data_IF_962883729081
#
_entry.id   IF_962883729081
#
_cell.length_a   1.000
_cell.length_b   1.000
_cell.length_c   1.000
_cell.angle_alpha   90.00
_cell.angle_beta   90.00
_cell.angle_gamma   90.00
#
_symmetry.space_group_name_H-M   'P 1'
#
loop_
_entity.id
_entity.type
_entity.pdbx_description
1 polymer ?
#
# COMPACT_ATOMS: atom_id res chain seq x y z
N UNK A 1 1.12 -46.05 -53.76
CA UNK A 1 1.53 -45.16 -52.27
C UNK A 1 1.81 -44.21 -51.98
N UNK A 2 1.26 -43.16 -51.71
CA UNK A 2 0.89 -41.51 -51.27
C UNK A 2 -0.14 -40.89 -50.35
N UNK A 3 -0.20 -41.85 -49.29
CA UNK A 3 -0.58 -41.17 -48.42
C UNK A 3 0.05 -40.76 -47.07
N UNK A 4 -0.21 -39.39 -46.60
CA UNK A 4 -0.60 -38.72 -45.38
C UNK A 4 0.57 -38.32 -44.84
N UNK A 5 1.16 -37.23 -44.94
CA UNK A 5 2.47 -36.52 -44.36
C UNK A 5 2.06 -35.45 -43.48
N UNK A 6 0.68 -34.82 -43.43
CA UNK A 6 0.25 -33.46 -43.48
C UNK A 6 -0.63 -32.82 -42.39
N UNK A 7 -0.66 -34.22 -41.37
CA UNK A 7 -2.00 -33.84 -40.28
C UNK A 7 -1.64 -34.07 -38.89
N UNK A 8 -0.44 -33.63 -38.42
CA UNK A 8 0.45 -34.19 -37.39
C UNK A 8 0.91 -32.28 -36.87
N UNK A 9 1.16 -31.97 -37.38
CA UNK A 9 1.94 -30.68 -36.87
C UNK A 9 0.82 -29.35 -36.59
N UNK A 10 -0.87 -29.48 -36.71
CA UNK A 10 -1.62 -28.60 -36.48
C UNK A 10 -2.22 -28.61 -35.19
N UNK A 11 -1.92 -29.19 -34.75
CA UNK A 11 -2.45 -29.98 -33.05
C UNK A 11 -1.47 -29.20 -32.09
N UNK A 12 -0.63 -29.06 -32.40
CA UNK A 12 1.01 -28.67 -31.31
C UNK A 12 0.51 -27.04 -31.32
N UNK A 13 -0.35 -26.13 -32.10
CA UNK A 13 -0.07 -24.70 -32.09
C UNK A 13 -1.06 -24.42 -31.02
N UNK A 14 -2.52 -25.23 -30.75
CA UNK A 14 -3.65 -24.91 -29.66
C UNK A 14 -2.93 -25.12 -28.63
N UNK A 15 -1.83 -26.05 -27.97
CA UNK A 15 -1.29 -26.52 -26.99
C UNK A 15 -0.51 -25.66 -25.82
N UNK A 16 -0.17 -24.29 -26.76
CA UNK A 16 0.69 -23.26 -25.98
C UNK A 16 -0.02 -22.06 -26.01
N UNK A 17 -1.80 -21.87 -26.46
CA UNK A 17 -2.09 -20.91 -25.99
C UNK A 17 -3.09 -20.39 -24.69
N UNK A 18 -3.04 -21.74 -24.19
CA UNK A 18 -3.79 -21.94 -22.83
C UNK A 18 -2.85 -21.99 -21.66
N UNK A 19 -1.24 -21.57 -22.29
CA UNK A 19 -0.55 -20.69 -20.74
C UNK A 19 -0.30 -19.73 -20.32
N UNK A 20 -1.19 -18.48 -21.70
CA UNK A 20 -1.29 -17.23 -21.38
C UNK A 20 -1.81 -16.60 -20.31
N UNK A 21 -2.60 -17.20 -20.20
CA UNK A 21 -3.78 -16.50 -19.20
C UNK A 21 -3.54 -16.49 -17.50
N UNK A 22 -1.94 -16.40 -17.39
CA UNK A 22 -1.64 -16.00 -16.50
C UNK A 22 -0.79 -15.03 -16.05
N UNK A 23 -0.74 -14.13 -17.27
CA UNK A 23 0.27 -12.98 -17.60
C UNK A 23 -0.38 -11.48 -16.62
N UNK A 24 -1.76 -11.32 -15.72
CA UNK A 24 -1.75 -10.06 -15.16
C UNK A 24 -1.57 -10.81 -13.76
N UNK A 25 -1.10 -11.74 -13.14
CA UNK A 25 -0.71 -12.05 -11.65
C UNK A 25 0.69 -10.94 -11.46
N UNK A 26 0.32 -10.17 -11.02
CA UNK A 26 1.73 -9.59 -10.13
C UNK A 26 2.19 -9.82 -8.83
N UNK A 27 3.21 -10.47 -8.51
CA UNK A 27 3.37 -10.95 -7.43
C UNK A 27 4.72 -10.01 -7.52
N UNK A 28 5.13 -9.82 -6.07
CA UNK A 28 6.00 -9.52 -4.85
C UNK A 28 7.24 -10.35 -5.06
N UNK A 29 8.32 -9.91 -5.32
CA UNK A 29 9.67 -10.30 -4.98
C UNK A 29 10.76 -9.25 -4.62
N UNK A 30 11.96 -9.77 -4.08
CA UNK A 30 12.76 -9.10 -3.57
C UNK A 30 13.68 -8.76 -4.75
N UNK A 31 13.90 -9.18 -5.63
CA UNK A 31 14.79 -9.25 -7.10
C UNK A 31 13.94 -10.56 -8.01
N UNK A 32 14.66 -10.43 -9.46
CA UNK A 32 14.41 -11.92 -10.06
C UNK A 32 15.05 -12.78 -9.51
N UNK A 33 15.99 -13.12 -9.04
CA UNK A 33 16.83 -14.33 -8.46
C UNK A 33 16.29 -14.38 -6.89
N UNK A 34 15.52 -13.25 -6.48
CA UNK A 34 15.40 -14.00 -4.77
C UNK A 34 13.70 -13.26 -4.75
N UNK A 35 12.86 -14.51 -5.00
CA UNK A 35 11.29 -14.23 -4.55
C UNK A 35 11.28 -13.66 -2.85
N UNK A 36 12.01 -13.90 -2.04
CA UNK A 36 11.52 -14.24 -0.83
C UNK A 36 12.81 -13.49 0.18
N UNK A 37 12.08 -12.99 0.77
CA UNK A 37 13.11 -11.95 2.14
C UNK A 37 12.68 -11.32 2.80
N UNK A 38 13.38 -10.37 3.84
CA UNK A 38 13.13 -9.48 4.57
C UNK A 38 13.44 -7.72 3.59
N UNK A 39 12.56 -6.93 3.30
CA UNK A 39 12.42 -5.55 2.75
C UNK A 39 12.57 -4.51 3.81
N UNK A 40 12.80 -3.28 3.39
CA UNK A 40 12.30 -2.28 3.89
C UNK A 40 12.49 -1.02 2.62
N UNK A 41 11.34 -0.39 2.81
CA UNK A 41 11.32 0.85 1.61
C UNK A 41 12.53 2.09 2.20
N UNK A 42 12.88 2.76 0.73
CA UNK A 42 13.76 3.89 0.68
C UNK A 42 13.34 5.06 1.57
N UNK A 43 12.05 4.88 2.06
CA UNK A 43 11.24 6.07 2.49
C UNK A 43 10.07 6.54 1.57
N UNK A 44 8.76 6.77 1.81
CA UNK A 44 7.66 7.39 1.20
C UNK A 44 7.34 8.69 2.05
N UNK A 45 6.32 9.21 1.17
CA UNK A 45 5.85 10.09 1.98
C UNK A 45 3.98 10.14 2.00
N UNK A 46 3.32 10.63 3.06
CA UNK A 46 1.89 10.65 3.53
C UNK A 46 1.51 11.92 3.63
N UNK A 47 0.12 12.83 3.35
CA UNK A 47 0.35 13.93 3.81
C UNK A 47 -1.32 13.43 4.74
N UNK A 48 -1.26 14.01 6.09
CA UNK A 48 -1.93 14.14 7.01
C UNK A 48 -2.63 15.60 6.68
N UNK A 49 -4.14 15.46 7.04
CA UNK A 49 -4.95 16.66 7.13
C UNK A 49 -5.69 16.82 8.79
N UNK A 50 -5.59 17.58 9.19
CA UNK A 50 -6.16 17.07 10.88
C UNK A 50 -7.16 18.70 11.25
N UNK A 51 -7.66 18.64 12.39
CA UNK A 51 -8.12 19.61 12.73
C UNK A 51 -7.39 20.44 13.25
N UNK A 52 -6.07 19.73 13.81
CA UNK A 52 -4.76 20.41 14.46
C UNK A 52 -3.84 20.98 13.39
N UNK A 53 -3.99 20.90 12.30
CA UNK A 53 -3.51 21.35 11.38
C UNK A 53 -4.14 22.40 10.55
N UNK A 54 -5.40 22.93 11.26
CA UNK A 54 -6.32 23.87 10.45
C UNK A 54 -6.92 23.32 9.13
N UNK A 55 -6.48 21.87 8.54
CA UNK A 55 -6.99 20.97 7.47
C UNK A 55 -6.05 21.65 6.50
N UNK A 56 -4.76 22.10 7.15
CA UNK A 56 -3.66 22.11 5.82
C UNK A 56 -3.20 21.14 6.02
N UNK A 57 -2.74 20.23 4.37
CA UNK A 57 -1.42 19.53 4.10
C UNK A 57 -0.47 19.45 4.82
N UNK A 58 -0.34 18.08 5.93
CA UNK A 58 1.36 18.24 6.72
C UNK A 58 2.00 17.11 5.86
N UNK A 59 3.35 17.37 5.32
CA UNK A 59 4.00 15.84 4.93
C UNK A 59 4.46 15.51 5.74
N UNK A 60 4.49 14.24 5.99
CA UNK A 60 4.97 13.21 6.79
C UNK A 60 5.73 12.07 5.33
N UNK A 61 6.90 11.72 6.54
CA UNK A 61 7.68 10.55 6.28
C UNK A 61 6.87 9.05 6.59
N UNK A 62 7.47 8.07 5.71
CA UNK A 62 6.29 6.91 5.99
C UNK A 62 7.99 5.65 5.74
N UNK A 63 8.48 4.86 6.47
CA UNK A 63 9.00 3.96 6.24
C UNK A 63 8.35 2.67 6.32
N UNK A 64 7.80 1.63 5.54
CA UNK A 64 7.59 0.34 5.57
C UNK A 64 8.93 -0.59 5.75
N UNK A 65 9.19 -1.81 7.04
CA UNK A 65 9.87 -3.03 6.74
C UNK A 65 8.64 -3.84 6.96
N UNK A 66 9.06 -5.17 6.30
CA UNK A 66 8.60 -6.43 6.15
C UNK A 66 9.24 -7.84 5.46
N UNK A 67 8.74 -8.61 5.29
CA UNK A 67 9.12 -9.85 4.45
C UNK A 67 8.03 -10.36 3.42
N UNK A 68 8.45 -10.68 2.67
CA UNK A 68 7.58 -11.71 0.76
C UNK A 68 8.33 -12.78 1.60
N UNK A 69 7.10 -13.35 1.12
CA UNK A 69 6.47 -14.91 1.12
C UNK A 69 5.61 -15.38 0.43
N UNK A 70 6.25 -16.01 -1.09
CA UNK A 70 5.10 -17.08 -1.70
C UNK A 70 4.73 -15.56 -2.69
N UNK A 71 5.22 -15.13 -2.73
CA UNK A 71 4.47 -13.58 -3.91
C UNK A 71 3.67 -12.39 -3.06
N UNK A 72 3.67 -12.74 -1.57
CA UNK A 72 2.75 -11.70 -1.19
C UNK A 72 3.83 -11.26 0.04
N UNK A 73 3.62 -9.74 0.42
CA UNK A 73 4.64 -9.00 1.40
C UNK A 73 3.97 -8.66 2.12
N UNK A 74 4.22 -8.98 3.71
CA UNK A 74 3.97 -8.75 5.41
C UNK A 74 4.86 -7.49 5.71
N UNK A 75 4.46 -6.32 5.69
CA UNK A 75 4.46 -5.20 6.54
C UNK A 75 4.54 -5.74 7.96
N UNK A 76 5.88 -5.64 8.51
CA UNK A 76 5.88 -6.17 10.44
C UNK A 76 6.03 -4.51 10.97
N UNK A 77 6.71 -3.78 10.46
CA UNK A 77 6.83 -2.39 10.97
C UNK A 77 6.60 -1.15 9.69
N UNK A 78 5.90 -0.58 10.53
CA UNK A 78 5.93 1.26 9.98
C UNK A 78 6.48 2.15 10.81
N UNK A 79 7.08 2.77 10.18
CA UNK A 79 7.50 4.17 10.38
C UNK A 79 7.14 5.61 10.34
N UNK A 80 6.11 6.46 11.14
CA UNK A 80 6.08 7.88 10.84
C UNK A 80 6.97 8.88 11.08
N UNK A 81 7.53 9.58 10.10
CA UNK A 81 8.60 11.09 10.88
C UNK A 81 8.41 12.07 10.24
N UNK A 82 8.62 13.06 10.95
CA UNK A 82 9.20 14.02 9.74
C UNK A 82 9.11 15.53 10.79
N UNK A 83 9.09 16.72 10.80
CA UNK A 83 9.46 17.91 11.69
C UNK A 83 8.47 18.64 12.03
N UNK A 84 7.08 17.78 11.95
CA UNK A 84 5.73 18.90 12.02
C UNK A 84 5.21 17.41 13.24
N UNK A 85 5.01 17.74 14.32
CA UNK A 85 4.66 17.44 15.61
C UNK A 85 3.34 16.16 15.39
N UNK A 86 3.02 16.34 14.90
CA UNK A 86 1.51 16.11 13.85
C UNK A 86 1.88 14.70 13.13
N UNK A 87 3.20 14.34 12.55
CA UNK A 87 3.83 13.23 12.66
C UNK A 87 3.80 12.15 12.56
N UNK A 88 4.26 12.65 14.77
CA UNK A 88 4.30 11.80 15.80
C UNK A 88 3.18 11.02 16.41
N UNK A 89 1.94 11.83 15.93
CA UNK A 89 0.37 11.32 16.77
C UNK A 89 -0.28 10.14 16.25
N UNK A 90 0.17 9.67 14.78
CA UNK A 90 -0.30 8.12 15.09
C UNK A 90 0.61 6.87 15.24
N UNK A 91 -0.19 6.00 16.16
CA UNK A 91 0.49 5.43 16.51
C UNK A 91 -0.09 3.74 15.67
N UNK A 92 0.87 3.15 14.88
CA UNK A 92 0.76 1.84 13.93
C UNK A 92 0.34 0.73 15.16
N UNK A 93 -0.59 -0.13 14.62
CA UNK A 93 -1.53 -0.69 15.12
C UNK A 93 -2.03 -2.37 14.16
N UNK A 94 -1.99 -3.03 14.78
CA UNK A 94 -2.56 -3.95 14.05
C UNK A 94 -1.89 -4.84 12.80
N UNK A 95 -0.35 -4.87 13.12
CA UNK A 95 0.85 -5.36 12.19
C UNK A 95 0.46 -6.74 12.81
N UNK A 96 0.49 -7.76 11.86
CA UNK A 96 1.60 -7.40 10.28
C UNK A 96 0.09 -6.97 9.23
N UNK A 97 0.38 -6.18 8.40
CA UNK A 97 0.13 -5.59 7.53
C UNK A 97 0.31 -6.26 5.42
N UNK A 98 -1.04 -7.20 5.42
CA UNK A 98 -0.87 -7.30 4.01
C UNK A 98 -0.68 -6.28 2.83
N UNK A 99 0.30 -6.37 1.65
CA UNK A 99 0.59 -5.78 0.75
C UNK A 99 0.35 -6.91 -0.34
N UNK A 100 -0.06 -6.64 -1.05
CA UNK A 100 -0.83 -7.30 -2.46
C UNK A 100 -0.64 -6.52 -3.68
N UNK A 101 0.44 -6.94 -4.57
CA UNK A 101 0.51 -5.97 -5.85
C UNK A 101 -0.65 -6.07 -6.90
N UNK A 102 -1.11 -4.91 -6.92
CA UNK A 102 -1.97 -5.34 -7.71
C UNK A 102 -1.55 -4.70 -9.61
N UNK A 103 -0.48 -4.04 -9.89
CA UNK A 103 0.13 -4.18 -10.95
C UNK A 103 1.54 -4.00 -10.31
N UNK A 104 2.37 -4.14 -11.81
CA UNK A 104 3.80 -4.26 -11.83
C UNK A 104 4.72 -3.24 -10.74
N UNK A 105 3.48 -1.81 -10.42
CA UNK A 105 3.80 -0.07 -10.38
C UNK A 105 3.18 0.00 -8.62
N UNK A 106 2.20 -0.90 -8.83
CA UNK A 106 0.81 -0.72 -7.66
C UNK A 106 0.65 -2.15 -6.98
N UNK A 107 0.47 -1.41 -5.45
CA UNK A 107 -0.14 -2.82 -4.78
C UNK A 107 -0.99 -2.01 -3.52
N UNK A 108 -1.79 -2.75 -2.94
CA UNK A 108 -2.90 -2.12 -2.34
C UNK A 108 -2.03 -2.98 -0.78
N UNK A 109 -2.07 -1.91 0.37
CA UNK A 109 -2.09 -2.75 1.32
C UNK A 109 -3.32 -2.92 2.41
N UNK A 110 -3.38 -3.73 2.52
CA UNK A 110 -5.10 -4.37 3.62
C UNK A 110 -4.55 -4.15 5.41
N UNK A 111 -5.97 -4.36 5.69
CA UNK A 111 -5.54 -5.00 7.38
C UNK A 111 -4.62 -3.91 8.30
N UNK A 112 -4.77 -2.15 7.55
CA UNK A 112 -3.79 -0.96 7.75
C UNK A 112 -4.57 -0.80 9.36
N UNK A 113 -4.11 -0.32 10.10
CA UNK A 113 -4.17 -0.32 11.84
C UNK A 113 -4.11 0.99 12.48
N UNK A 114 -4.37 2.19 12.22
CA UNK A 114 -3.88 3.32 13.49
C UNK A 114 -4.66 3.94 13.79
N UNK A 115 -4.00 4.61 15.57
CA UNK A 115 -4.65 5.13 16.65
C UNK A 115 -4.34 6.62 16.13
N UNK A 116 -4.80 7.66 16.48
CA UNK A 116 -4.15 9.16 16.45
C UNK A 116 -4.74 9.23 18.04
N UNK A 117 -4.34 9.79 18.52
CA UNK A 117 -4.62 10.30 20.16
C UNK A 117 -4.53 11.90 19.56
N UNK A 118 -5.85 12.88 19.55
CA UNK A 118 -5.63 13.68 19.67
C UNK A 118 -5.73 14.95 20.87
N UNK A 119 -4.59 15.55 20.94
CA UNK A 119 -4.44 16.70 21.71
C UNK A 119 -5.30 17.70 21.58
N UNK A 120 -6.63 18.00 21.90
CA UNK A 120 -7.10 18.81 21.54
C UNK A 120 -6.36 20.30 22.30
N UNK A 121 -5.81 21.23 21.63
CA UNK A 121 -5.56 22.32 22.27
C UNK A 121 -6.92 22.60 23.36
N UNK A 122 -7.13 22.89 24.64
CA UNK A 122 -7.98 23.55 25.66
C UNK A 122 -8.57 24.93 25.03
N UNK A 123 -8.45 25.55 23.40
CA UNK A 123 -8.85 26.90 22.97
C UNK A 123 -9.93 26.79 21.65
N UNK A 124 -9.81 25.36 20.98
CA UNK A 124 -10.91 25.18 20.09
C UNK A 124 -12.29 24.70 20.54
N UNK A 125 -12.81 25.26 21.78
CA UNK A 125 -14.20 25.78 22.01
C UNK A 125 -14.68 26.71 22.42
N UNK A 126 -14.41 28.40 21.74
CA UNK A 126 -15.16 29.04 21.76
C UNK A 126 -15.99 29.25 20.41
N UNK A 127 -17.43 29.12 20.45
CA UNK A 127 -17.75 29.74 19.10
C UNK A 127 -18.08 31.54 19.10
N UNK A 128 -17.77 32.05 17.90
CA UNK A 128 -17.71 32.67 17.70
C UNK A 128 -18.87 33.81 17.86
N UNK A 129 -18.37 34.33 19.44
CA UNK A 129 -19.83 35.17 19.68
C UNK A 129 -20.06 36.50 19.16
N UNK A 130 -20.14 36.01 17.62
CA UNK A 130 -20.82 37.50 16.98
C UNK A 130 -22.24 36.52 16.73
N UNK A 131 -23.32 36.37 17.13
CA UNK A 131 -24.67 36.24 17.10
C UNK A 131 -25.22 37.36 16.45
N UNK A 132 -25.62 37.54 14.81
CA UNK A 132 -26.79 38.71 14.46
C UNK A 132 -27.98 37.04 13.93
N UNK A 133 -29.20 37.13 14.76
CA UNK A 133 -29.93 36.31 14.32
C UNK A 133 -30.88 35.79 15.40
N UNK A 134 -31.07 36.75 16.36
CA UNK A 134 -32.54 35.79 17.38
C UNK A 134 -33.24 37.64 17.27
N UNK A 135 -33.94 37.21 16.30
CA UNK A 135 -35.49 38.11 16.45
C UNK A 135 -35.91 36.96 17.14
#
# INVERSE_FOLDING_TARGET
MKGIKTLVSATAIVACLGAASMASAASIAIDGANPDGPFTTPGGTITVRSPSSFNQPVTCNINFSGNIAGGVASITGATVSGSNALCNLPKITGLPWTLSASSTTAGTVTNVGYTISFFLPPTAVRPPSTWPGAT
#
